data_IF_701268539171
#
_entry.id   IF_701268539171
#
_cell.length_a   1.000
_cell.length_b   1.000
_cell.length_c   1.000
_cell.angle_alpha   90.00
_cell.angle_beta   90.00
_cell.angle_gamma   90.00
#
_symmetry.space_group_name_H-M   'P 1'
#
loop_
_entity.id
_entity.type
_entity.pdbx_description
1 polymer ?
#
# COMPACT_ATOMS: atom_id res chain seq x y z
N UNK A 1 -20.91 34.03 -25.28
CA UNK A 1 -20.26 34.12 -23.82
C UNK A 1 -20.07 32.94 -22.85
N UNK A 2 -20.82 31.57 -23.51
CA UNK A 2 -21.07 30.28 -23.10
C UNK A 2 -19.43 29.91 -23.72
N UNK A 3 -19.43 29.63 -24.76
CA UNK A 3 -18.51 29.26 -25.70
C UNK A 3 -17.14 29.91 -25.35
N UNK A 4 -17.01 31.15 -24.91
CA UNK A 4 -15.72 31.86 -24.85
C UNK A 4 -14.89 31.40 -23.12
N UNK A 5 -16.39 30.92 -22.49
CA UNK A 5 -15.66 30.93 -21.01
C UNK A 5 -15.09 29.92 -21.08
N UNK A 6 -15.97 28.75 -21.83
CA UNK A 6 -15.27 27.26 -21.98
C UNK A 6 -14.26 27.20 -22.93
N UNK A 7 -13.74 27.50 -23.63
CA UNK A 7 -12.48 27.70 -24.44
C UNK A 7 -11.01 28.31 -23.31
N UNK A 8 -11.35 29.63 -22.38
CA UNK A 8 -10.57 29.93 -22.03
C UNK A 8 -10.61 29.31 -20.45
N UNK A 9 -11.21 28.87 -20.07
CA UNK A 9 -11.48 27.16 -18.79
C UNK A 9 -10.50 26.29 -19.53
N UNK A 10 -10.87 25.68 -20.57
CA UNK A 10 -9.55 24.93 -21.29
C UNK A 10 -8.53 25.03 -21.41
N UNK A 11 -8.30 26.30 -21.80
CA UNK A 11 -7.17 26.86 -22.32
C UNK A 11 -6.17 26.71 -20.79
N UNK A 12 -6.86 27.36 -19.87
CA UNK A 12 -6.20 27.79 -18.75
C UNK A 12 -5.46 26.34 -18.22
N UNK A 13 -6.86 25.16 -17.83
CA UNK A 13 -6.93 23.94 -17.56
C UNK A 13 -5.61 23.15 -18.47
N UNK A 14 -5.43 23.32 -19.66
CA UNK A 14 -3.74 22.77 -20.64
C UNK A 14 -2.56 23.42 -19.73
N UNK A 15 -2.68 24.51 -19.79
CA UNK A 15 -1.49 25.44 -18.97
C UNK A 15 -1.10 25.32 -17.87
N UNK A 16 -1.84 24.63 -17.06
CA UNK A 16 -2.25 24.44 -15.44
C UNK A 16 -1.31 22.55 -15.73
N UNK A 17 -1.25 21.57 -16.24
CA UNK A 17 -1.80 20.67 -16.82
C UNK A 17 -0.01 20.70 -17.57
N UNK A 18 0.01 21.41 -18.15
CA UNK A 18 1.91 21.43 -18.55
C UNK A 18 2.80 21.73 -17.47
N UNK A 19 2.79 22.31 -16.79
CA UNK A 19 3.57 23.32 -15.70
C UNK A 19 3.66 22.07 -14.70
N UNK A 20 2.41 21.24 -14.36
CA UNK A 20 2.45 20.44 -13.62
C UNK A 20 3.62 18.84 -13.91
N UNK A 21 3.23 18.29 -15.32
CA UNK A 21 3.93 17.92 -16.15
C UNK A 21 5.63 18.37 -15.93
N UNK A 22 5.80 19.24 -16.49
CA UNK A 22 7.47 19.81 -15.90
C UNK A 22 7.72 19.84 -15.09
N UNK A 23 7.41 20.07 -13.48
CA UNK A 23 7.89 20.15 -12.15
C UNK A 23 8.09 18.52 -11.69
N UNK A 24 7.01 17.97 -12.00
CA UNK A 24 6.85 16.56 -12.44
C UNK A 24 7.94 15.74 -12.67
N UNK A 25 8.46 16.02 -14.07
CA UNK A 25 9.69 15.14 -14.36
C UNK A 25 10.93 16.09 -14.35
N UNK A 26 11.28 17.35 -13.66
CA UNK A 26 11.92 17.54 -12.75
C UNK A 26 12.48 16.76 -11.57
N UNK A 27 11.36 16.96 -10.65
CA UNK A 27 11.46 16.46 -9.13
C UNK A 27 11.60 14.38 -9.20
N UNK A 28 11.45 13.72 -10.58
CA UNK A 28 11.84 12.22 -11.09
C UNK A 28 13.19 12.83 -10.90
N UNK A 29 13.93 13.71 -12.17
CA UNK A 29 15.39 13.86 -11.67
C UNK A 29 16.22 13.84 -10.79
N UNK A 30 15.83 14.76 -10.38
CA UNK A 30 16.27 15.06 -8.80
C UNK A 30 16.23 13.86 -7.37
N UNK A 31 14.98 12.97 -7.50
CA UNK A 31 14.87 11.73 -6.94
C UNK A 31 15.92 10.88 -7.47
N UNK A 32 15.96 10.40 -8.45
CA UNK A 32 17.30 9.49 -9.20
C UNK A 32 18.45 10.17 -8.87
N UNK A 33 18.80 11.34 -8.88
CA UNK A 33 20.22 11.63 -8.15
C UNK A 33 20.40 11.92 -6.86
N UNK A 34 19.37 11.67 -5.68
CA UNK A 34 19.31 11.53 -4.87
C UNK A 34 19.18 10.72 -4.12
N UNK A 35 18.96 9.59 -4.55
CA UNK A 35 18.93 7.73 -4.62
C UNK A 35 20.48 7.46 -4.64
N UNK A 36 20.94 8.09 -5.85
CA UNK A 36 22.67 7.73 -5.86
C UNK A 36 23.46 8.25 -5.06
N UNK A 37 23.00 8.57 -3.97
CA UNK A 37 23.71 8.81 -2.97
C UNK A 37 23.07 8.65 -1.56
N UNK A 38 22.08 7.96 -1.72
CA UNK A 38 21.41 7.40 -0.25
C UNK A 38 21.99 6.72 0.88
N UNK A 39 21.96 7.03 1.97
CA UNK A 39 22.88 6.20 2.90
C UNK A 39 22.62 4.96 3.25
N UNK A 40 23.19 4.30 3.91
CA UNK A 40 23.56 2.89 4.04
C UNK A 40 22.17 1.76 4.19
N UNK A 41 22.04 2.61 5.37
CA UNK A 41 20.76 2.32 6.20
C UNK A 41 19.42 2.46 5.24
N UNK A 42 18.96 3.55 4.49
CA UNK A 42 18.13 4.36 4.10
C UNK A 42 17.91 3.34 2.67
N UNK A 43 18.36 2.49 1.88
CA UNK A 43 17.89 2.12 0.61
C UNK A 43 16.37 1.28 0.66
N UNK A 44 16.17 0.66 1.51
CA UNK A 44 15.05 -0.28 1.76
C UNK A 44 14.45 0.72 2.52
N UNK A 45 14.35 1.29 3.34
CA UNK A 45 13.28 2.60 3.43
C UNK A 45 12.89 3.33 2.49
N UNK A 46 14.02 3.61 1.28
CA UNK A 46 13.20 4.70 0.40
C UNK A 46 12.45 3.61 -0.78
N UNK A 47 12.71 2.48 -1.04
CA UNK A 47 11.74 1.57 -1.49
C UNK A 47 10.39 1.24 -0.96
N UNK A 48 10.40 1.35 0.27
CA UNK A 48 9.10 1.04 1.20
C UNK A 48 8.71 2.46 0.73
N UNK A 49 8.93 3.27 0.80
CA UNK A 49 8.45 4.66 0.87
C UNK A 49 8.00 4.83 -0.75
N UNK A 50 8.64 4.61 -1.64
CA UNK A 50 8.25 4.93 -3.27
C UNK A 50 7.21 3.83 -3.73
N UNK A 51 7.14 2.55 -3.08
CA UNK A 51 6.24 1.56 -3.01
C UNK A 51 4.63 2.26 -2.51
N UNK A 52 4.89 2.54 -1.28
CA UNK A 52 3.61 3.34 -0.29
C UNK A 52 3.23 4.49 -1.14
N UNK A 53 4.04 5.17 -1.70
CA UNK A 53 3.47 6.26 -1.94
C UNK A 53 2.79 6.18 -4.07
N UNK A 54 3.13 5.04 -4.45
CA UNK A 54 2.77 4.45 -5.67
C UNK A 54 3.62 5.15 -6.45
N UNK A 55 4.91 5.38 -6.87
CA UNK A 55 5.71 5.79 -7.32
C UNK A 55 7.03 5.45 -8.11
N UNK A 56 6.68 4.00 -7.47
CA UNK A 56 7.55 2.91 -7.71
C UNK A 56 8.18 2.52 -8.87
N UNK A 57 7.00 2.77 -9.99
CA UNK A 57 6.90 2.39 -11.62
C UNK A 57 8.25 3.15 -11.97
N UNK A 58 8.32 4.42 -12.00
CA UNK A 58 9.42 5.45 -12.38
C UNK A 58 10.91 4.93 -12.09
N UNK A 59 10.89 3.82 -10.53
CA UNK A 59 12.34 3.52 -10.42
C UNK A 59 12.52 1.96 -10.35
N UNK A 60 12.04 1.45 -10.98
CA UNK A 60 12.36 0.04 -11.42
C UNK A 60 14.02 -0.76 -10.98
N UNK A 61 14.10 0.31 -12.30
CA UNK A 61 15.89 -0.20 -12.16
C UNK A 61 16.76 0.11 -10.89
N UNK A 62 16.59 1.10 -10.42
CA UNK A 62 16.65 1.90 -8.84
C UNK A 62 16.58 0.58 -7.94
N UNK A 63 15.40 -0.14 -7.70
CA UNK A 63 14.61 -0.35 -7.03
C UNK A 63 15.38 -1.92 -7.21
N UNK A 64 15.42 -2.81 -8.44
CA UNK A 64 16.27 -3.93 -8.44
C UNK A 64 17.26 -4.00 -8.12
N UNK A 65 18.29 -3.10 -8.49
CA UNK A 65 19.29 -3.17 -8.22
C UNK A 65 20.13 -2.53 -6.21
N UNK A 66 18.71 -2.19 -5.76
CA UNK A 66 18.86 -1.99 -4.28
C UNK A 66 18.87 -3.49 -3.47
N UNK A 67 17.28 -4.22 -4.30
CA UNK A 67 17.14 -5.65 -3.71
C UNK A 67 17.87 -6.61 -3.89
N UNK A 68 18.76 -6.60 -5.34
CA UNK A 68 19.67 -7.20 -5.49
C UNK A 68 20.86 -7.30 -4.56
N UNK A 69 21.39 -6.54 -4.30
CA UNK A 69 22.38 -5.98 -3.07
C UNK A 69 21.77 -6.49 -1.80
N UNK A 70 20.69 -6.39 -1.29
CA UNK A 70 20.06 -6.53 -0.42
C UNK A 70 20.13 -8.04 0.04
N UNK A 71 20.15 -9.24 -1.51
CA UNK A 71 19.32 -10.36 -1.36
C UNK A 71 21.16 -10.91 -1.01
N UNK A 72 22.08 -10.27 -1.98
CA UNK A 72 23.19 -11.02 -1.11
C UNK A 72 23.71 -11.13 0.21
N UNK A 73 23.14 -9.95 0.55
CA UNK A 73 23.29 -9.75 2.15
C UNK A 73 22.81 -10.53 3.11
N UNK A 74 21.24 -10.94 2.99
CA UNK A 74 20.74 -11.98 3.79
C UNK A 74 21.04 -13.18 3.90
N UNK A 75 22.42 -14.04 2.33
CA UNK A 75 23.25 -15.07 2.42
C UNK A 75 23.82 -15.18 3.33
N UNK A 76 24.63 -14.00 4.10
CA UNK A 76 25.90 -13.92 4.55
C UNK A 76 26.12 -13.95 5.72
N UNK A 77 25.03 -12.86 6.73
CA UNK A 77 25.38 -12.46 8.11
C UNK A 77 24.80 -11.65 8.25
N UNK A 78 23.10 -12.62 8.93
CA UNK A 78 22.11 -12.15 9.67
C UNK A 78 22.31 -11.85 11.13
N UNK A 79 23.17 -11.77 11.66
CA UNK A 79 24.02 -12.10 13.51
C UNK A 79 23.24 -10.76 13.68
N UNK A 80 23.52 -9.59 13.28
CA UNK A 80 23.02 -8.42 13.94
C UNK A 80 21.87 -6.99 13.52
N UNK A 81 21.33 -7.41 12.31
CA UNK A 81 19.65 -6.69 11.87
C UNK A 81 18.49 -7.09 13.18
N UNK A 82 18.18 -5.49 13.65
CA UNK A 82 16.75 -5.53 13.87
C UNK A 82 15.81 -6.26 13.38
N UNK A 83 14.54 -6.73 14.02
CA UNK A 83 13.34 -7.40 14.17
C UNK A 83 12.83 -6.29 12.64
N UNK A 84 12.38 -5.24 12.97
CA UNK A 84 12.12 -4.21 11.72
C UNK A 84 12.94 -4.02 10.32
N UNK A 85 14.23 -4.18 10.32
CA UNK A 85 14.94 -4.21 9.01
C UNK A 85 15.26 -5.60 8.34
N UNK A 86 14.71 -6.66 9.08
CA UNK A 86 15.14 -7.99 8.66
C UNK A 86 13.18 -8.29 7.93
N UNK A 87 12.35 -8.24 8.75
CA UNK A 87 10.93 -8.17 8.29
C UNK A 87 11.05 -7.08 6.99
N UNK A 88 11.31 -6.20 6.90
CA UNK A 88 11.36 -5.11 5.81
C UNK A 88 12.17 -5.63 4.81
N UNK A 89 13.08 -6.30 4.68
CA UNK A 89 14.05 -6.99 3.53
C UNK A 89 13.43 -8.03 3.30
N UNK A 90 12.46 -8.82 4.02
CA UNK A 90 11.70 -10.22 3.46
C UNK A 90 10.68 -9.42 3.05
N UNK A 91 9.86 -8.92 3.21
CA UNK A 91 8.87 -8.18 2.86
C UNK A 91 8.87 -7.46 1.28
N UNK A 92 9.67 -6.48 0.96
CA UNK A 92 10.25 -6.30 0.01
C UNK A 92 11.33 -6.92 -1.40
N UNK A 93 11.52 -8.09 -0.96
CA UNK A 93 12.41 -9.47 -1.59
C UNK A 93 10.77 -9.51 -2.05
N UNK A 94 10.24 -10.58 -1.44
CA UNK A 94 9.13 -11.35 -1.94
C UNK A 94 8.34 -10.80 -2.81
N UNK A 95 7.75 -9.55 -2.41
CA UNK A 95 7.16 -8.19 -3.30
C UNK A 95 7.67 -8.37 -4.76
N UNK A 96 8.97 -8.15 -4.89
CA UNK A 96 9.63 -8.49 -6.28
C UNK A 96 10.15 -9.60 -6.67
N UNK A 97 9.36 -11.07 -6.10
CA UNK A 97 9.26 -12.28 -6.68
C UNK A 97 10.67 -13.01 -6.17
N UNK A 98 11.54 -12.18 -5.28
CA UNK A 98 12.30 -12.86 -5.01
C UNK A 98 12.17 -13.75 -3.50
N UNK A 99 12.51 -15.16 -3.63
CA UNK A 99 11.67 -16.66 -2.55
C UNK A 99 12.82 -16.37 -1.73
N UNK A 100 12.49 -15.80 -0.61
CA UNK A 100 13.46 -15.48 0.70
C UNK A 100 12.61 -16.72 1.93
N UNK A 101 13.30 -17.57 1.90
CA UNK A 101 12.86 -18.15 3.22
C UNK A 101 12.25 -17.80 4.66
N UNK A 102 11.57 -18.58 5.31
CA UNK A 102 11.16 -17.87 7.20
C UNK A 102 12.38 -18.28 7.90
N UNK A 103 13.33 -18.65 7.55
CA UNK A 103 14.51 -18.98 8.27
C UNK A 103 15.16 -17.92 8.98
N UNK A 104 14.94 -16.33 7.94
CA UNK A 104 15.41 -15.05 8.59
C UNK A 104 15.04 -14.50 9.40
N UNK A 105 13.92 -15.78 9.80
CA UNK A 105 12.67 -15.04 11.54
C UNK A 105 13.23 -15.70 12.32
N UNK A 106 14.24 -17.10 12.14
CA UNK A 106 14.77 -18.11 13.69
C UNK A 106 15.02 -17.71 14.29
N UNK A 107 16.07 -16.27 13.84
CA UNK A 107 16.54 -15.89 15.37
C UNK A 107 16.00 -15.18 16.69
N UNK A 108 14.42 -15.07 16.11
CA UNK A 108 13.98 -13.86 17.12
C UNK A 108 12.80 -15.21 17.57
N UNK A 109 12.71 -16.50 17.24
CA UNK A 109 11.82 -17.79 17.47
C UNK A 109 12.08 -18.10 19.13
N UNK A 110 13.06 -17.83 19.69
CA UNK A 110 13.23 -18.53 20.98
C UNK A 110 13.77 -17.00 22.01
N UNK A 111 13.27 -16.08 21.69
CA UNK A 111 13.27 -14.62 23.05
C UNK A 111 11.92 -14.50 23.41
N UNK A 112 11.56 -15.06 24.58
CA UNK A 112 10.78 -15.39 25.14
C UNK A 112 10.01 -14.23 25.68
N UNK A 113 11.10 -12.67 25.67
CA UNK A 113 10.48 -11.60 26.02
C UNK A 113 10.81 -11.20 24.28
N UNK A 114 9.73 -10.90 23.80
CA UNK A 114 9.86 -9.78 22.11
C UNK A 114 10.42 -8.42 23.32
N UNK A 115 11.63 -8.38 23.30
CA UNK A 115 12.46 -6.87 23.29
C UNK A 115 12.48 -6.02 22.12
N UNK A 116 10.70 -6.39 21.18
CA UNK A 116 10.60 -6.17 20.15
C UNK A 116 10.20 -4.20 20.08
N UNK A 117 10.91 -3.73 18.86
CA UNK A 117 9.96 -2.23 19.29
C UNK A 117 8.85 -2.37 18.21
N UNK A 118 7.61 -1.81 18.59
CA UNK A 118 6.45 -1.45 17.84
C UNK A 118 6.71 -1.72 15.84
N UNK A 119 7.88 -0.86 15.82
CA UNK A 119 8.25 -0.62 14.26
C UNK A 119 8.58 -2.30 13.98
N UNK A 120 9.20 -2.80 14.36
CA UNK A 120 9.84 -4.62 14.00
C UNK A 120 8.19 -5.56 14.13
N UNK A 121 7.75 -5.46 15.28
CA UNK A 121 6.15 -6.00 15.07
C UNK A 121 5.48 -5.43 13.79
N UNK A 122 5.25 -4.32 13.75
CA UNK A 122 4.37 -3.92 12.63
C UNK A 122 5.28 -4.54 11.22
N UNK A 123 6.20 -4.14 11.38
CA UNK A 123 7.21 -4.95 10.29
C UNK A 123 7.09 -6.66 9.74
N UNK A 124 6.87 -7.15 11.09
CA UNK A 124 6.88 -8.77 11.13
C UNK A 124 5.14 -8.82 10.93
N UNK A 125 4.57 -8.28 10.98
CA UNK A 125 2.76 -8.41 10.48
C UNK A 125 2.56 -8.01 8.80
N UNK A 126 3.15 -6.88 8.81
CA UNK A 126 3.29 -7.05 7.50
C UNK A 126 4.15 -7.89 6.43
N UNK A 127 5.27 -8.73 7.05
CA UNK A 127 5.84 -9.67 6.18
C UNK A 127 5.15 -10.93 6.31
N UNK A 128 4.30 -10.96 7.58
CA UNK A 128 3.30 -12.59 7.40
C UNK A 128 2.35 -12.14 6.28
N UNK A 129 1.85 -11.33 6.06
CA UNK A 129 0.58 -11.76 4.54
C UNK A 129 1.11 -11.74 3.20
N UNK A 130 2.39 -11.78 3.05
CA UNK A 130 3.87 -12.50 1.96
C UNK A 130 3.60 -14.29 2.39
N UNK A 131 2.90 -14.47 3.34
CA UNK A 131 2.98 -16.16 3.50
C UNK A 131 2.34 -17.13 2.02
N UNK A 132 2.76 -18.24 2.12
CA UNK A 132 2.23 -19.15 0.97
C UNK A 132 1.95 -20.49 1.66
N UNK A 133 1.29 -21.22 1.41
CA UNK A 133 0.85 -22.44 2.21
C UNK A 133 2.17 -23.49 2.20
N UNK A 134 2.23 -23.92 3.57
CA UNK A 134 3.75 -24.86 3.89
C UNK A 134 4.31 -23.77 4.66
N UNK A 135 3.95 -22.82 4.84
CA UNK A 135 4.71 -21.74 6.00
C UNK A 135 4.00 -21.33 6.84
N UNK A 136 3.59 -22.38 7.98
CA UNK A 136 2.66 -22.31 9.14
C UNK A 136 3.39 -21.47 10.29
N UNK A 137 4.97 -21.54 9.79
CA UNK A 137 5.64 -20.72 10.95
C UNK A 137 5.43 -19.23 11.20
N UNK A 138 5.14 -18.69 9.96
CA UNK A 138 5.19 -17.16 9.25
C UNK A 138 3.91 -16.65 9.74
N UNK A 139 2.56 -17.58 9.39
CA UNK A 139 1.18 -17.55 9.55
C UNK A 139 1.05 -17.10 11.10
N UNK A 140 1.77 -17.81 12.17
CA UNK A 140 1.82 -17.96 13.60
C UNK A 140 2.31 -16.62 14.38
N UNK A 141 3.62 -16.54 13.43
CA UNK A 141 4.31 -15.20 13.75
C UNK A 141 3.49 -13.70 13.26
N UNK A 142 2.92 -14.11 12.23
CA UNK A 142 1.92 -12.84 12.07
C UNK A 142 0.67 -12.80 12.85
N UNK A 143 -0.06 -14.01 13.44
CA UNK A 143 -0.92 -14.16 14.26
C UNK A 143 -0.69 -13.46 15.18
N UNK A 144 0.82 -13.56 16.06
CA UNK A 144 0.92 -13.10 17.23
C UNK A 144 1.84 -11.77 17.22
N UNK A 145 2.09 -11.26 16.26
CA UNK A 145 2.32 -9.87 16.02
C UNK A 145 1.12 -9.02 16.16
N UNK A 146 0.24 -9.60 15.15
CA UNK A 146 -1.33 -8.80 15.45
C UNK A 146 -1.83 -8.74 16.87
N UNK A 147 -1.53 -9.51 17.53
CA UNK A 147 -2.82 -10.02 18.80
C UNK A 147 -1.87 -8.74 19.71
N UNK A 148 -0.65 -8.98 19.62
CA UNK A 148 0.53 -7.66 20.58
C UNK A 148 0.11 -6.43 19.87
N UNK A 149 0.41 -6.47 18.70
CA UNK A 149 -0.37 -4.99 18.34
C UNK A 149 -1.53 -4.13 18.70
N UNK A 150 -2.50 -5.32 18.50
CA UNK A 150 -3.71 -4.90 19.12
C UNK A 150 -3.48 -4.90 20.59
N UNK A 151 -2.93 -5.54 21.13
CA UNK A 151 -3.18 -5.21 22.83
C UNK A 151 -1.49 -3.87 23.41
N UNK A 152 -1.08 -3.78 22.56
CA UNK A 152 -0.25 -2.57 22.76
C UNK A 152 -0.91 -1.24 22.51
N UNK A 153 -2.00 -0.83 21.26
CA UNK A 153 -3.11 -0.51 20.94
C UNK A 153 -4.10 0.34 22.23
N UNK A 154 -4.53 -0.58 22.51
CA UNK A 154 -5.26 -0.52 23.67
C UNK A 154 -5.17 0.11 24.65
N UNK A 155 -3.84 0.20 25.15
CA UNK A 155 -3.08 0.80 26.24
C UNK A 155 -2.22 2.20 25.63
N UNK A 156 -1.84 2.45 24.04
CA UNK A 156 -1.37 4.06 24.16
C UNK A 156 -2.31 4.20 22.94
N UNK A 157 -3.26 4.36 23.14
CA UNK A 157 -4.30 5.46 22.26
C UNK A 157 -3.67 6.66 21.53
N UNK A 158 -3.25 7.15 22.74
CA UNK A 158 -2.27 8.74 22.46
C UNK A 158 -1.22 8.73 22.25
N UNK A 159 -0.70 7.57 21.88
CA UNK A 159 0.79 7.14 21.54
C UNK A 159 0.75 8.07 19.87
N UNK A 160 2.39 8.71 19.39
CA UNK A 160 2.21 8.95 17.81
C UNK A 160 1.96 8.19 17.03
N UNK A 161 1.95 6.65 17.59
CA UNK A 161 2.53 5.62 16.48
C UNK A 161 0.80 5.27 16.42
N UNK A 162 -0.03 5.86 17.30
CA UNK A 162 -1.01 4.97 17.58
C UNK A 162 -1.55 4.50 16.46
N UNK A 163 -2.52 5.58 15.48
CA UNK A 163 -2.64 5.64 14.31
C UNK A 163 -2.21 5.11 13.00
N UNK A 164 -0.68 5.18 13.11
CA UNK A 164 0.03 4.14 11.86
C UNK A 164 -0.22 2.89 11.87
N UNK A 165 -0.04 2.54 13.90
CA UNK A 165 -0.13 1.11 13.92
C UNK A 165 -1.79 0.55 13.43
N UNK A 166 -2.76 0.92 13.93
CA UNK A 166 -4.53 1.07 13.72
C UNK A 166 -4.34 0.98 12.14
N UNK A 167 -3.98 1.70 11.34
CA UNK A 167 -3.82 1.95 10.30
C UNK A 167 -3.42 0.88 9.34
N UNK A 168 -2.42 0.36 10.10
CA UNK A 168 -1.63 -1.19 9.29
C UNK A 168 -2.31 -2.41 9.32
N UNK A 169 -2.71 -2.63 10.87
CA UNK A 169 -3.91 -3.52 11.20
C UNK A 169 -4.99 -4.01 10.34
N UNK A 170 -5.21 -2.27 9.82
CA UNK A 170 -6.78 -2.29 9.44
C UNK A 170 -6.69 -2.49 8.25
N UNK A 171 -5.11 -2.34 7.12
CA UNK A 171 -5.09 -2.32 5.88
C UNK A 171 -3.57 -2.44 5.38
N UNK A 172 -3.26 -4.28 6.00
CA UNK A 172 -2.11 -4.26 5.53
C UNK A 172 -1.52 -3.85 4.25
N UNK A 173 -0.23 -4.20 3.93
CA UNK A 173 -0.04 -3.08 2.30
C UNK A 173 -0.01 -3.70 1.72
N UNK A 174 0.21 -5.50 1.84
CA UNK A 174 0.48 -6.47 0.50
C UNK A 174 -1.16 -6.29 -0.04
N UNK A 175 -2.25 -6.12 0.56
CA UNK A 175 -3.57 -6.82 0.38
C UNK A 175 -4.36 -5.45 0.40
N UNK A 176 -3.44 -4.45 0.30
CA UNK A 176 -4.58 -3.01 0.18
C UNK A 176 -4.06 -2.30 -0.83
N UNK A 177 -4.58 -1.69 -1.45
CA UNK A 177 -4.08 -0.80 -2.94
C UNK A 177 -4.05 0.50 -2.30
N UNK A 178 -2.44 0.11 -2.82
CA UNK A 178 -1.62 1.84 -2.70
C UNK A 178 -2.02 3.00 -2.95
N UNK A 179 -3.13 2.96 -4.03
CA UNK A 179 -3.44 4.49 -4.06
C UNK A 179 -4.44 4.94 -3.18
N UNK A 180 -5.08 4.28 -2.66
CA UNK A 180 -5.56 4.70 -1.46
C UNK A 180 -5.58 4.70 -0.05
N UNK A 181 -4.26 4.17 0.09
CA UNK A 181 -3.39 3.83 1.16
C UNK A 181 -2.39 5.59 1.21
N UNK A 182 -1.97 5.45 0.50
CA UNK A 182 -0.99 6.76 -0.27
C UNK A 182 -1.00 8.08 0.64
N UNK A 183 -2.31 8.28 0.17
CA UNK A 183 -2.92 9.83 1.40
C UNK A 183 -2.03 10.19 2.68
N UNK A 184 -2.65 8.64 3.48
CA UNK A 184 -2.54 8.22 4.96
C UNK A 184 -1.01 8.31 4.99
N UNK A 185 -0.24 7.43 4.56
CA UNK A 185 1.31 7.40 4.55
C UNK A 185 1.83 8.89 4.03
N UNK A 186 1.63 9.56 3.82
CA UNK A 186 2.46 10.80 2.88
C UNK A 186 2.54 11.53 3.77
N UNK A 187 1.14 11.54 4.60
CA UNK A 187 0.78 12.37 5.75
C UNK A 187 1.53 12.18 7.19
N UNK A 188 2.06 11.12 7.31
CA UNK A 188 2.61 10.74 8.57
C UNK A 188 4.67 10.30 7.98
N UNK A 189 4.68 10.32 7.00
CA UNK A 189 5.94 10.18 6.35
C UNK A 189 7.01 11.34 6.31
N UNK A 190 8.02 11.21 7.33
CA UNK A 190 8.94 12.81 7.34
C UNK A 190 10.45 12.07 7.47
N UNK A 191 11.23 13.59 7.19
CA UNK A 191 12.62 13.16 7.16
C UNK A 191 13.45 14.28 6.84
N UNK A 192 14.35 14.42 7.08
CA UNK A 192 15.37 15.67 7.29
C UNK A 192 16.37 15.17 6.11
N UNK A 193 15.91 13.91 5.63
CA UNK A 193 17.30 13.70 4.17
C UNK A 193 16.44 14.23 2.81
N UNK A 194 17.15 14.71 2.16
CA UNK A 194 16.92 15.34 0.69
C UNK A 194 15.96 14.39 0.08
N UNK A 195 16.35 13.41 0.15
CA UNK A 195 15.54 12.23 -0.64
C UNK A 195 13.80 12.48 -0.66
N UNK A 196 14.01 12.32 1.04
CA UNK A 196 12.13 12.27 1.65
C UNK A 196 11.79 13.25 1.59
N UNK A 197 12.39 14.61 1.43
CA UNK A 197 11.45 15.71 0.57
C UNK A 197 11.27 15.87 -0.59
N UNK A 198 12.29 15.85 -1.58
CA UNK A 198 12.12 15.06 -3.04
C UNK A 198 10.70 14.09 -3.16
N UNK A 199 10.95 13.02 -2.68
CA UNK A 199 9.94 12.03 -2.62
C UNK A 199 8.80 12.61 -2.06
N UNK A 200 8.24 12.99 -1.01
CA UNK A 200 6.81 13.85 -1.02
C UNK A 200 6.61 14.76 -1.85
N UNK A 201 7.15 15.51 -2.52
CA UNK A 201 7.19 16.31 -3.11
C UNK A 201 6.30 15.98 -5.03
N UNK A 202 7.29 15.12 -5.35
CA UNK A 202 7.08 13.83 -6.49
C UNK A 202 5.57 13.19 -5.99
N UNK A 203 5.21 12.83 -4.63
CA UNK A 203 4.39 11.89 -4.77
C UNK A 203 2.88 13.07 -4.77
N UNK A 204 2.96 14.20 -4.32
CA UNK A 204 2.15 14.79 -4.33
C UNK A 204 1.70 15.14 -5.57
N UNK A 205 2.73 15.52 -6.44
CA UNK A 205 2.66 15.97 -7.59
C UNK A 205 1.96 14.45 -8.74
N UNK A 206 2.47 13.25 -8.36
CA UNK A 206 1.44 12.60 -9.10
C UNK A 206 0.05 12.05 -8.30
N UNK A 207 0.17 12.45 -7.44
CA UNK A 207 -1.30 12.56 -7.00
C UNK A 207 -2.38 13.28 -7.92
N UNK A 208 -2.04 14.62 -8.09
CA UNK A 208 -2.74 15.41 -8.27
C UNK A 208 -3.14 15.15 -10.00
N UNK A 209 -1.95 14.35 -10.92
CA UNK A 209 -2.30 14.04 -12.13
C UNK A 209 -2.59 13.12 -11.94
N UNK A 210 -2.80 12.08 -11.57
CA UNK A 210 -3.96 10.85 -11.45
C UNK A 210 -5.16 11.01 -10.68
N UNK A 211 -5.19 11.87 -10.17
CA UNK A 211 -6.53 12.56 -9.88
C UNK A 211 -7.30 13.24 -10.56
N UNK A 212 -6.31 14.48 -11.82
CA UNK A 212 -6.97 14.78 -12.98
C UNK A 212 -7.66 13.95 -13.76
N UNK A 213 -7.29 12.64 -14.05
CA UNK A 213 -7.18 11.67 -14.99
C UNK A 213 -8.61 10.83 -14.62
N UNK A 214 -8.68 10.21 -13.39
CA UNK A 214 -9.61 9.91 -12.78
C UNK A 214 -10.78 10.54 -13.17
N UNK A 215 -10.89 12.15 -12.73
CA UNK A 215 -11.71 12.83 -12.59
C UNK A 215 -12.36 13.08 -14.47
N UNK A 216 -11.81 12.70 -15.13
CA UNK A 216 -12.01 13.07 -16.56
C UNK A 216 -12.54 11.42 -16.55
N UNK A 217 -12.53 10.23 -16.61
CA UNK A 217 -12.97 9.24 -16.60
C UNK A 217 -14.52 9.25 -15.82
N UNK A 218 -14.19 9.46 -14.79
CA UNK A 218 -15.51 9.13 -13.68
C UNK A 218 -16.74 10.16 -14.40
N UNK A 219 -16.62 11.20 -14.94
CA UNK A 219 -17.52 12.05 -15.64
C UNK A 219 -17.98 11.50 -17.28
N UNK A 220 -17.54 10.37 -17.39
CA UNK A 220 -17.94 9.48 -18.68
C UNK A 220 -18.78 8.80 -18.39
N UNK A 221 -18.71 7.93 -17.26
CA UNK A 221 -19.41 6.69 -17.19
C UNK A 221 -20.54 6.91 -15.70
N UNK A 222 -21.68 7.45 -15.66
CA UNK A 222 -22.56 7.19 -14.95
C UNK A 222 -24.02 6.89 -15.44
N UNK A 223 -24.11 5.54 -15.48
CA UNK A 223 -25.33 4.93 -15.87
C UNK A 223 -25.74 3.62 -15.91
N UNK A 224 -24.84 2.83 -15.07
CA UNK A 224 -25.18 0.81 -14.92
C UNK A 224 -25.55 0.42 -13.50
N UNK A 225 -26.90 0.08 -13.91
CA UNK A 225 -27.56 -1.09 -13.15
C UNK A 225 -27.08 -2.33 -13.16
N UNK A 226 -26.04 -2.35 -12.00
CA UNK A 226 -25.47 -3.48 -11.76
C UNK A 226 -26.15 -4.77 -10.51
N UNK A 227 -26.70 -5.42 -11.22
CA UNK A 227 -27.69 -6.24 -10.02
C UNK A 227 -27.03 -7.69 -10.06
N UNK A 228 -25.98 -7.89 -9.11
CA UNK A 228 -25.43 -8.82 -8.55
C UNK A 228 -25.66 -9.44 -7.77
N UNK A 229 -25.92 -10.67 -8.17
CA UNK A 229 -26.17 -12.06 -6.49
C UNK A 229 -25.81 -11.40 -5.22
N UNK A 230 -25.74 -11.61 -4.45
CA UNK A 230 -25.70 -11.16 -3.10
C UNK A 230 -24.66 -12.89 -2.40
N UNK A 231 -23.74 -13.04 -2.34
CA UNK A 231 -22.77 -14.12 -1.83
C UNK A 231 -23.48 -14.42 -0.26
N UNK A 232 -23.61 -13.43 0.36
CA UNK A 232 -24.35 -13.72 1.90
C UNK A 232 -25.53 -14.47 1.48
N UNK A 233 -26.72 -14.24 0.95
CA UNK A 233 -27.51 -15.09 0.20
C UNK A 233 -27.54 -16.25 0.15
N UNK A 234 -26.51 -16.16 -0.91
CA UNK A 234 -25.97 -17.89 -1.61
C UNK A 234 -25.78 -18.73 -0.15
N UNK A 235 -24.58 -18.03 0.40
CA UNK A 235 -24.02 -19.09 2.03
C UNK A 235 -25.02 -19.45 2.90
N UNK A 236 -26.09 -18.39 3.37
CA UNK A 236 -26.57 -18.26 4.33
C UNK A 236 -28.15 -19.60 3.75
N UNK A 237 -28.40 -19.40 2.40
CA UNK A 237 -29.33 -20.33 2.02
C UNK A 237 -29.14 -21.96 2.05
N UNK A 238 -27.50 -22.32 1.82
CA UNK A 238 -27.02 -23.56 0.97
C UNK A 238 -26.25 -23.68 2.80
N UNK A 239 -26.50 -23.12 4.13
CA UNK A 239 -26.27 -23.45 5.26
C UNK A 239 -27.21 -22.81 6.62
N UNK A 240 -28.11 -23.81 6.38
CA UNK A 240 -29.60 -23.17 7.54
C UNK A 240 -29.22 -22.90 8.79
N UNK A 241 -29.22 -21.45 9.57
CA UNK A 241 -29.06 -21.09 10.68
C UNK A 241 -27.41 -20.47 10.97
N UNK A 242 -26.98 -20.40 9.87
CA UNK A 242 -25.86 -18.81 9.46
C UNK A 242 -26.30 -17.88 9.82
N UNK A 243 -25.42 -17.06 10.25
CA UNK A 243 -25.94 -15.64 10.31
C UNK A 243 -25.27 -14.83 8.99
N UNK A 244 -25.39 -13.42 9.25
CA UNK A 244 -24.80 -12.81 7.55
C UNK A 244 -23.15 -12.01 8.50
N UNK A 245 -22.95 -12.30 9.09
CA UNK A 245 -21.28 -12.26 9.99
C UNK A 245 -20.90 -13.53 10.13
N UNK A 246 -21.18 -14.69 10.05
CA UNK A 246 -20.70 -16.18 10.08
C UNK A 246 -20.36 -16.31 8.39
N UNK A 247 -21.33 -15.78 7.47
CA UNK A 247 -21.34 -15.69 6.16
C UNK A 247 -19.86 -15.16 5.76
N UNK A 248 -20.14 -13.68 6.65
CA UNK A 248 -18.88 -12.94 5.97
C UNK A 248 -17.56 -13.03 6.51
N UNK A 249 -17.40 -14.07 7.63
CA UNK A 249 -16.17 -14.68 8.20
C UNK A 249 -15.97 -15.69 7.27
N UNK A 250 -16.72 -16.60 7.23
CA UNK A 250 -16.35 -17.41 5.76
C UNK A 250 -15.78 -17.14 4.81
N UNK A 251 -16.10 -15.95 4.12
CA UNK A 251 -15.64 -15.28 3.20
C UNK A 251 -14.50 -14.54 2.89
N UNK A 252 -14.29 -13.75 4.08
CA UNK A 252 -13.02 -13.11 4.68
C UNK A 252 -12.16 -14.41 4.63
N UNK A 253 -12.01 -15.48 5.45
CA UNK A 253 -11.65 -16.58 5.58
C UNK A 253 -10.92 -17.40 4.34
N UNK A 254 -11.62 -17.43 3.58
CA UNK A 254 -11.48 -17.71 2.24
C UNK A 254 -10.20 -17.02 1.18
N UNK A 255 -11.15 -15.71 1.02
CA UNK A 255 -10.07 -15.03 0.78
C UNK A 255 -8.79 -14.72 1.08
N UNK A 256 -8.21 -15.46 2.41
CA UNK A 256 -6.90 -14.73 3.28
C UNK A 256 -6.23 -15.76 2.76
N UNK A 257 -6.98 -17.37 2.72
CA UNK A 257 -6.79 -18.54 1.66
C UNK A 257 -6.14 -18.39 0.53
N UNK A 258 -6.98 -17.89 -0.17
CA UNK A 258 -6.73 -17.84 -2.01
C UNK A 258 -5.65 -16.76 -1.83
N UNK A 259 -5.26 -15.69 -1.14
CA UNK A 259 -3.95 -14.81 -1.08
C UNK A 259 -2.64 -15.52 -0.98
N UNK A 260 -3.11 -17.14 -0.15
CA UNK A 260 -1.87 -17.13 -0.25
C UNK A 260 -1.41 -18.36 -1.22
N UNK A 261 -2.39 -18.42 -2.04
CA UNK A 261 -1.99 -19.21 -3.69
C UNK A 261 -1.77 -18.56 -4.15
N UNK A 262 -2.31 -16.91 -4.19
CA UNK A 262 -1.76 -15.98 -5.13
C UNK A 262 -0.09 -15.98 -5.11
N UNK A 263 -0.07 -15.48 -3.97
CA UNK A 263 1.71 -15.32 -3.51
C UNK A 263 2.19 -16.46 -3.68
N UNK A 264 1.90 -17.62 -3.86
CA UNK A 264 2.81 -18.81 -4.40
C UNK A 264 3.44 -18.92 -5.81
N UNK A 265 1.99 -18.63 -6.77
CA UNK A 265 1.61 -18.36 -8.03
C UNK A 265 3.20 -16.95 -8.58
N UNK A 266 2.75 -16.10 -7.86
CA UNK A 266 3.60 -14.70 -8.00
C UNK A 266 4.85 -15.10 -8.12
N UNK A 267 5.13 -16.25 -6.74
CA UNK A 267 6.88 -16.57 -6.82
C UNK A 267 7.27 -18.17 -7.82
N UNK A 268 6.20 -18.44 -7.99
CA UNK A 268 6.70 -19.55 -8.95
C UNK A 268 7.30 -18.99 -10.00
N UNK A 269 8.31 -19.49 -10.35
CA UNK A 269 9.51 -19.54 -11.28
C UNK A 269 8.83 -20.44 -12.74
N UNK A 270 8.09 -20.82 -12.39
CA UNK A 270 6.97 -21.37 -14.02
C UNK A 270 5.97 -20.25 -14.02
N UNK A 271 5.92 -19.38 -13.38
CA UNK A 271 4.67 -18.38 -14.17
C UNK A 271 4.83 -17.72 -15.69
N UNK A 272 4.08 -17.81 -16.03
CA UNK A 272 4.33 -17.52 -17.58
C UNK A 272 3.98 -16.43 -17.32
N UNK A 273 3.65 -15.49 -16.70
CA UNK A 273 2.77 -13.85 -16.81
C UNK A 273 3.81 -13.23 -16.57
N UNK A 274 3.91 -11.93 -17.02
CA UNK A 274 5.15 -11.02 -17.17
C UNK A 274 4.65 -9.97 -15.22
N UNK A 275 5.88 -9.83 -15.07
CA UNK A 275 5.60 -8.71 -13.56
C UNK A 275 4.59 -7.85 -13.66
N UNK A 276 4.23 -7.02 -14.80
CA UNK A 276 3.44 -6.41 -14.86
C UNK A 276 1.70 -6.87 -14.78
N UNK A 277 2.00 -7.82 -15.72
CA UNK A 277 0.55 -8.46 -15.47
C UNK A 277 0.10 -9.46 -14.16
N UNK A 278 1.46 -9.61 -13.44
CA UNK A 278 1.25 -10.26 -11.97
C UNK A 278 1.09 -8.76 -10.57
N UNK A 279 1.58 -8.04 -11.59
CA UNK A 279 1.21 -7.01 -10.55
C UNK A 279 -0.29 -6.17 -11.09
N UNK A 280 -0.98 -6.70 -12.19
CA UNK A 280 -2.12 -6.44 -12.84
C UNK A 280 -3.06 -7.30 -11.40
N UNK A 281 -2.69 -8.39 -11.50
CA UNK A 281 -3.38 -9.51 -10.94
C UNK A 281 -3.84 -8.87 -9.59
N UNK A 282 -2.48 -9.17 -8.95
CA UNK A 282 -2.50 -8.78 -7.31
C UNK A 282 -3.34 -7.37 -7.13
N UNK A 283 -3.48 -6.18 -8.21
CA UNK A 283 -4.16 -5.49 -8.02
C UNK A 283 -5.52 -5.23 -7.87
N UNK A 284 -6.17 -5.89 -9.27
CA UNK A 284 -7.25 -6.71 -8.91
C UNK A 284 -8.04 -7.82 -7.64
N UNK A 285 -7.18 -8.97 -7.12
CA UNK A 285 -7.33 -9.30 -6.17
C UNK A 285 -7.03 -7.82 -4.87
N UNK A 286 -6.48 -7.08 -4.71
CA UNK A 286 -6.72 -5.58 -3.88
C UNK A 286 -8.22 -5.39 -4.06
N UNK A 287 -8.57 -5.22 -4.88
CA UNK A 287 -9.99 -4.53 -5.47
C UNK A 287 -10.79 -5.15 -4.54
N UNK A 288 -10.70 -6.74 -4.18
CA UNK A 288 -11.61 -7.81 -3.79
C UNK A 288 -12.58 -7.28 -2.69
N UNK A 289 -12.14 -6.86 -1.15
CA UNK A 289 -12.38 -6.42 -0.27
C UNK A 289 -13.55 -4.96 -0.60
N UNK A 290 -12.87 -4.11 -1.05
CA UNK A 290 -13.78 -3.20 -1.47
C UNK A 290 -15.23 -3.18 -2.50
N UNK A 291 -15.02 -4.12 -3.25
CA UNK A 291 -16.09 -4.72 -4.14
C UNK A 291 -16.84 -5.31 -3.14
N UNK A 292 -16.78 -6.17 -2.23
CA UNK A 292 -17.65 -6.88 -1.36
C UNK A 292 -18.00 -6.60 0.21
N UNK A 293 -17.34 -5.19 0.43
CA UNK A 293 -17.69 -4.14 1.42
C UNK A 293 -19.51 -3.79 1.63
N UNK A 294 -20.43 -4.36 1.25
CA UNK A 294 -21.89 -3.68 0.52
C UNK A 294 -22.36 -3.80 2.35
N UNK A 295 -23.32 -2.73 2.49
CA UNK A 295 -23.98 -2.65 3.48
C UNK A 295 -25.62 -3.35 3.22
N UNK A 296 -26.27 -3.03 4.26
CA UNK A 296 -27.79 -3.00 3.86
C UNK A 296 -28.31 -2.34 3.06
N UNK A 297 -28.12 -1.73 2.85
CA UNK A 297 -29.04 -0.27 1.34
C UNK A 297 -28.04 -0.86 0.20
N UNK A 298 -27.08 -2.02 -0.13
CA UNK A 298 -26.04 -1.73 -1.35
C UNK A 298 -25.50 -1.37 -1.80
N UNK A 299 -24.75 -0.06 -0.60
CA UNK A 299 -23.86 1.01 -0.84
C UNK A 299 -22.50 0.04 -0.67
N UNK A 300 -21.32 0.01 -1.33
CA UNK A 300 -19.90 0.77 -1.37
C UNK A 300 -19.59 1.88 -0.13
N UNK A 301 -19.78 1.60 1.02
CA UNK A 301 -19.53 2.51 1.61
C UNK A 301 -17.88 2.93 1.98
N UNK A 302 -17.22 1.75 1.85
CA UNK A 302 -15.86 1.97 1.79
C UNK A 302 -14.97 2.38 0.64
N UNK A 303 -15.63 2.04 -0.52
CA UNK A 303 -14.71 2.15 -1.52
C UNK A 303 -15.56 4.10 -1.85
N UNK A 304 -16.90 4.37 -1.43
CA UNK A 304 -17.17 5.41 -1.75
C UNK A 304 -16.49 6.17 -1.10
N UNK A 305 -16.08 6.26 0.17
CA UNK A 305 -14.86 6.82 1.06
C UNK A 305 -13.96 7.02 0.45
N UNK A 306 -12.96 5.71 -0.07
CA UNK A 306 -12.37 5.79 -0.09
C UNK A 306 -12.16 7.02 -1.76
N UNK A 307 -12.78 6.92 -2.86
CA UNK A 307 -13.61 7.63 -3.69
C UNK A 307 -13.21 9.44 -3.36
N UNK A 308 -14.02 9.32 -2.15
CA UNK A 308 -14.20 11.09 -1.70
C UNK A 308 -13.13 11.32 -1.52
N UNK A 309 -11.91 10.50 -0.77
CA UNK A 309 -11.03 11.29 -0.05
C UNK A 309 -9.88 11.12 -1.37
N UNK A 310 -10.09 10.46 -2.55
CA UNK A 310 -8.93 10.57 -3.48
C UNK A 310 -9.25 12.00 -4.41
N UNK A 311 -10.74 11.94 -4.70
CA UNK A 311 -11.37 13.61 -5.01
C UNK A 311 -12.01 14.55 -4.50
N UNK A 312 -11.53 14.29 -3.26
CA UNK A 312 -11.72 16.24 -2.78
C UNK A 312 -10.87 16.72 -1.56
N UNK A 313 -9.58 15.86 -1.62
CA UNK A 313 -8.78 16.47 -1.15
C UNK A 313 -7.51 16.26 -1.89
N UNK A 314 -7.55 17.61 -3.04
CA UNK A 314 -6.20 17.76 -4.01
C UNK A 314 -4.80 18.74 -3.26
N UNK A 315 -3.79 18.18 -3.43
CA UNK A 315 -2.44 18.55 -2.18
C UNK A 315 -2.55 20.56 -2.79
N UNK A 316 -3.05 20.57 -3.49
CA UNK A 316 -3.21 22.41 -3.81
C UNK A 316 -4.33 22.82 -3.36
N UNK A 317 -5.04 22.81 -2.70
CA UNK A 317 -6.16 23.36 -1.88
C UNK A 317 -5.46 23.63 -0.52
N UNK A 318 -4.79 23.17 -0.14
CA UNK A 318 -4.32 23.63 1.05
C UNK A 318 -2.50 24.37 0.66
N UNK A 319 -2.17 24.24 -0.38
CA UNK A 319 -1.15 25.68 -0.73
C UNK A 319 -1.91 26.58 -0.83
N UNK A 320 -2.92 26.98 -1.40
CA UNK A 320 -3.35 28.57 -1.98
C UNK A 320 -4.08 28.70 -0.35
N UNK A 321 -4.59 28.36 0.76
CA UNK A 321 -4.79 29.04 1.92
C UNK A 321 -3.61 29.65 2.44
N UNK A 322 -2.26 29.23 2.45
CA UNK A 322 -1.20 29.33 3.49
C UNK A 322 -0.67 30.95 2.73
N UNK A 323 -1.12 31.13 1.51
CA UNK A 323 -0.57 32.13 0.69
C UNK A 323 -1.37 33.36 0.60
N UNK A 324 -2.78 32.95 1.30
CA UNK A 324 -3.71 34.22 1.30
C UNK A 324 -3.78 35.18 2.96
N UNK A 325 -2.78 34.66 4.22
CA UNK A 325 -2.78 34.68 5.03
C UNK A 325 -1.41 35.73 5.12
N UNK A 326 -0.60 35.46 3.94
CA UNK A 326 0.79 36.16 4.08
C UNK A 326 0.66 37.88 3.10
N UNK A 327 -0.74 37.91 2.49
CA UNK A 327 -0.72 38.92 1.69
C UNK A 327 -1.52 40.06 1.66
#
# INVERSE_FOLDING_TARGET
MAHFLQAHSASSKGQVIGDLQVRHAKKLKELKEALANIGENEPLIAVDAMQRLGVDYHFQEEIEAILKKQCTRASGDEGSDELGVVSLRFRLLRQQGYHVTTDAFNKFKNNEEFKVDISGLVGLYEASHLSFPGEETLDEAGRRSDQLLTDWLKNNLDDHQASAVAYSLEYPYHKSLTRFRAKNFLNNFEGKQKWVNVLRELAKLEFNMVESLIRNEVQQDEDQDGNDGSYIACYVNENQGCSDEDARAFVVHRISEEWKFLNKECLSASNPFSASFTKLALNVARMVPLMYDYNSQHSLPSLEENMKSLLSDSFLAQGLSNQRSQA
#
